data_IF_678523157432
#
_entry.id   IF_678523157432
#
_cell.length_a   1.000
_cell.length_b   1.000
_cell.length_c   1.000
_cell.angle_alpha   90.00
_cell.angle_beta   90.00
_cell.angle_gamma   90.00
#
_symmetry.space_group_name_H-M   'P 1'
#
loop_
_entity.id
_entity.type
_entity.pdbx_description
1 polymer ?
#
# COMPACT_ATOMS: atom_id res chain seq x y z
N UNK A 1 -1.61 2.96 7.89
CA UNK A 1 -0.97 3.92 8.93
C UNK A 1 0.50 4.56 7.36
N UNK A 2 0.37 5.32 7.17
CA UNK A 2 1.48 5.75 6.18
C UNK A 2 2.33 6.15 7.27
N UNK A 3 3.23 5.48 7.55
CA UNK A 3 4.58 5.91 8.40
C UNK A 3 5.60 6.78 7.42
N UNK A 4 5.08 7.91 7.54
CA UNK A 4 6.15 8.90 6.55
C UNK A 4 6.74 9.22 7.86
N UNK A 5 8.38 8.83 8.21
CA UNK A 5 8.74 9.70 9.48
C UNK A 5 9.60 11.10 8.83
N UNK A 6 9.04 11.98 9.19
CA UNK A 6 9.19 13.64 9.21
C UNK A 6 9.76 13.37 10.51
N UNK A 7 10.77 13.88 11.03
CA UNK A 7 11.43 14.08 12.06
C UNK A 7 11.61 15.53 11.98
N UNK A 8 10.55 16.30 12.46
CA UNK A 8 10.22 17.98 12.50
C UNK A 8 11.02 17.87 14.19
N UNK A 9 11.89 19.52 14.31
CA UNK A 9 12.29 19.61 14.80
C UNK A 9 13.21 21.22 14.56
N UNK A 10 13.39 22.24 15.25
CA UNK A 10 12.63 23.06 15.96
C UNK A 10 13.13 24.62 14.84
N UNK A 11 12.20 25.13 14.70
CA UNK A 11 12.77 26.48 13.83
C UNK A 11 13.44 27.64 14.99
N UNK A 12 14.46 27.64 14.50
CA UNK A 12 15.21 28.71 15.04
C UNK A 12 15.22 30.41 14.29
N UNK A 13 15.17 31.09 14.64
CA UNK A 13 14.79 32.79 14.17
C UNK A 13 16.27 32.96 13.32
N UNK A 14 16.34 32.89 12.38
CA UNK A 14 18.06 33.74 12.01
C UNK A 14 18.31 33.77 10.52
N UNK A 15 17.62 34.84 10.01
CA UNK A 15 18.02 35.60 8.56
C UNK A 15 17.18 34.86 7.30
N UNK A 16 16.11 35.86 7.07
CA UNK A 16 15.59 35.60 5.28
C UNK A 16 16.63 35.90 4.88
N UNK A 17 16.32 34.62 4.28
CA UNK A 17 17.02 35.08 2.63
C UNK A 17 16.48 34.84 1.70
N UNK A 18 15.63 35.94 0.99
CA UNK A 18 14.96 35.83 -0.11
C UNK A 18 15.06 34.94 -1.53
N UNK A 19 15.96 33.86 -1.09
CA UNK A 19 16.39 33.61 -2.40
C UNK A 19 15.85 32.09 -2.20
N UNK A 20 15.89 31.74 -0.90
CA UNK A 20 15.64 30.01 -0.81
C UNK A 20 14.46 29.52 -0.78
N UNK A 21 13.28 30.83 -0.70
CA UNK A 21 12.09 30.74 -0.45
C UNK A 21 11.30 30.54 -2.07
N UNK A 22 12.50 30.97 -3.17
CA UNK A 22 11.78 30.65 -4.56
C UNK A 22 11.85 29.30 -5.05
N UNK A 23 12.89 28.82 -4.99
CA UNK A 23 13.17 27.27 -5.32
C UNK A 23 12.55 26.25 -4.82
N UNK A 24 11.94 26.72 -3.24
CA UNK A 24 11.87 25.50 -2.65
C UNK A 24 9.93 25.54 -2.32
N UNK A 25 9.92 26.56 -2.95
CA UNK A 25 8.28 27.37 -3.37
C UNK A 25 7.97 26.70 -5.15
N UNK A 26 9.07 26.21 -5.43
CA UNK A 26 8.39 25.90 -6.79
C UNK A 26 8.86 23.98 -6.74
N UNK A 27 9.78 23.11 -6.13
CA UNK A 27 9.66 21.91 -5.71
C UNK A 27 8.58 21.65 -4.98
N UNK A 28 7.84 22.72 -3.64
CA UNK A 28 7.06 22.29 -2.59
C UNK A 28 5.80 22.61 -3.46
N UNK A 29 5.56 23.73 -4.83
CA UNK A 29 4.55 23.69 -5.52
C UNK A 29 4.29 22.65 -6.43
N UNK A 30 5.23 21.69 -6.70
CA UNK A 30 5.36 20.69 -8.24
C UNK A 30 4.60 19.30 -6.91
N UNK A 31 5.49 19.34 -5.91
CA UNK A 31 5.31 18.28 -5.23
C UNK A 31 3.47 18.61 -4.52
N UNK A 32 3.24 19.86 -4.11
CA UNK A 32 1.60 20.11 -3.59
C UNK A 32 0.47 19.82 -4.87
N UNK A 33 1.26 20.19 -5.83
CA UNK A 33 0.52 19.74 -6.62
C UNK A 33 -0.02 18.43 -7.34
N UNK A 34 1.37 18.08 -7.24
CA UNK A 34 1.21 15.99 -7.50
C UNK A 34 0.11 15.34 -6.11
N UNK A 35 1.03 16.15 -4.76
CA UNK A 35 0.01 15.99 -3.83
C UNK A 35 -1.38 16.18 -3.54
N UNK A 36 -1.99 17.28 -4.64
CA UNK A 36 -3.38 18.03 -4.39
C UNK A 36 -3.95 17.13 -5.83
N UNK A 37 -3.42 16.76 -6.50
CA UNK A 37 -3.73 15.89 -7.63
C UNK A 37 -3.52 14.03 -7.46
N UNK A 38 -2.57 13.91 -6.63
CA UNK A 38 -2.73 12.24 -5.85
C UNK A 38 -3.76 12.32 -4.54
N UNK A 39 -4.06 13.43 -4.02
CA UNK A 39 -4.23 13.42 -2.72
C UNK A 39 -5.79 13.82 -2.59
N UNK A 40 -6.63 14.29 -3.88
CA UNK A 40 -8.27 14.18 -3.43
C UNK A 40 -8.59 12.66 -3.59
N UNK A 41 -7.51 11.58 -3.17
CA UNK A 41 -8.16 10.15 -3.36
C UNK A 41 -6.99 9.39 -1.83
N UNK A 42 -6.69 10.10 -1.25
CA UNK A 42 -5.95 9.74 -0.18
C UNK A 42 -5.92 10.24 0.86
N UNK A 43 -7.11 10.42 1.29
CA UNK A 43 -7.82 10.67 2.84
C UNK A 43 -7.96 9.75 3.44
N UNK A 44 -7.08 9.46 3.95
CA UNK A 44 -7.48 8.00 5.35
C UNK A 44 -9.35 7.73 5.50
N UNK A 45 -9.62 8.05 4.45
CA UNK A 45 -11.54 7.77 4.91
C UNK A 45 -11.71 6.20 4.87
N UNK A 46 -11.90 6.02 6.39
CA UNK A 46 -12.19 4.48 7.07
C UNK A 46 -13.35 4.47 5.44
N UNK A 47 -13.24 2.47 5.14
CA UNK A 47 -14.47 2.59 4.20
C UNK A 47 -15.67 2.69 4.71
N UNK A 48 -16.39 3.20 4.03
CA UNK A 48 -18.03 3.17 4.06
C UNK A 48 -18.66 2.18 4.13
N UNK A 49 -18.16 0.56 3.96
CA UNK A 49 -19.00 -0.41 3.86
C UNK A 49 -18.04 -1.25 4.96
N UNK A 50 -18.26 -1.48 6.21
CA UNK A 50 -17.81 -2.29 7.01
C UNK A 50 -18.50 -3.79 7.26
N UNK A 51 -17.68 -4.23 8.25
CA UNK A 51 -18.58 -5.68 9.05
C UNK A 51 -18.29 -5.68 10.06
N UNK A 52 -19.79 -6.03 11.10
CA UNK A 52 -19.69 -6.42 12.24
C UNK A 52 -18.66 -6.77 12.96
N UNK A 53 -18.25 -8.19 12.60
CA UNK A 53 -17.95 -9.42 12.77
C UNK A 53 -16.71 -9.55 11.59
N UNK A 54 -15.81 -10.17 12.00
CA UNK A 54 -14.62 -10.73 11.21
C UNK A 54 -15.30 -11.86 10.21
N UNK A 55 -15.03 -11.48 8.89
CA UNK A 55 -15.63 -12.78 7.94
C UNK A 55 -14.89 -13.72 7.31
N UNK A 56 -15.27 -14.78 7.02
CA UNK A 56 -16.44 -15.16 7.17
C UNK A 56 -16.77 -15.56 8.98
N UNK A 57 -17.64 -15.72 9.10
CA UNK A 57 -18.23 -15.93 10.79
C UNK A 57 -17.97 -17.39 10.55
N UNK A 58 -17.62 -17.65 11.79
CA UNK A 58 -17.36 -19.18 12.56
C UNK A 58 -15.73 -19.63 11.61
N UNK A 59 -15.30 -18.85 10.25
CA UNK A 59 -14.37 -19.73 9.65
C UNK A 59 -13.14 -19.77 10.41
N UNK A 60 -12.44 -21.09 10.32
CA UNK A 60 -11.13 -21.01 10.89
C UNK A 60 -10.13 -20.05 10.65
N UNK A 61 -9.54 -19.51 11.85
CA UNK A 61 -8.43 -18.34 12.27
C UNK A 61 -7.35 -19.27 11.92
N UNK A 62 -6.50 -18.99 10.84
CA UNK A 62 -4.98 -19.12 10.82
C UNK A 62 -4.06 -17.99 11.73
N UNK A 63 -2.96 -19.16 12.08
CA UNK A 63 -1.75 -18.16 12.69
C UNK A 63 -1.21 -17.52 11.24
N UNK A 64 -0.55 -18.28 9.97
CA UNK A 64 0.07 -17.95 8.98
C UNK A 64 -0.81 -18.16 7.66
N UNK A 65 -0.13 -17.80 7.05
CA UNK A 65 -0.60 -17.83 5.29
C UNK A 65 0.29 -19.31 5.24
N UNK A 66 -0.18 -20.04 4.46
CA UNK A 66 0.35 -21.60 3.92
C UNK A 66 1.92 -20.76 2.93
N UNK A 67 2.72 -21.54 3.34
CA UNK A 67 3.92 -21.37 2.47
C UNK A 67 3.96 -21.50 0.88
N UNK A 68 3.32 -21.86 0.23
CA UNK A 68 2.76 -22.05 -1.19
C UNK A 68 2.13 -20.87 -1.73
N UNK A 69 1.38 -20.09 -0.88
CA UNK A 69 1.19 -18.69 -1.10
C UNK A 69 2.46 -17.55 -0.71
N UNK A 70 3.12 -18.05 0.13
CA UNK A 70 4.48 -16.54 0.54
C UNK A 70 5.15 -16.51 -0.79
N UNK A 71 5.50 -15.58 -1.07
CA UNK A 71 6.73 -14.61 -1.79
C UNK A 71 6.18 -13.48 -2.68
N UNK A 72 7.01 -13.11 -3.71
CA UNK A 72 6.58 -11.85 -4.59
C UNK A 72 6.22 -12.11 -5.57
N UNK A 73 4.40 -11.49 -5.82
CA UNK A 73 4.03 -11.24 -7.05
C UNK A 73 4.18 -9.86 -7.83
N UNK A 74 3.85 -9.62 -9.23
CA UNK A 74 3.99 -8.79 -9.79
C UNK A 74 2.66 -8.28 -10.32
N UNK A 75 2.31 -7.25 -10.41
CA UNK A 75 1.27 -6.42 -11.49
C UNK A 75 1.52 -6.95 -13.06
N UNK A 76 1.07 -7.38 -13.66
CA UNK A 76 1.25 -7.81 -15.30
C UNK A 76 0.97 -6.31 -16.04
N UNK A 77 0.07 -5.08 -15.23
CA UNK A 77 0.02 -3.89 -16.22
C UNK A 77 1.37 -2.56 -15.70
N UNK A 78 1.84 -2.99 -14.05
CA UNK A 78 2.45 -1.80 -13.90
C UNK A 78 3.54 -2.20 -12.87
N UNK A 79 4.51 -1.62 -12.17
CA UNK A 79 5.69 -1.79 -11.49
C UNK A 79 5.11 -2.01 -9.95
N UNK A 80 3.72 -2.58 -9.83
CA UNK A 80 3.56 -2.93 -8.18
C UNK A 80 3.94 -4.75 -7.97
N UNK A 81 4.72 -4.24 -6.92
CA UNK A 81 4.80 -6.16 -6.15
C UNK A 81 4.19 -6.51 -5.24
N UNK A 82 3.48 -7.42 -5.13
CA UNK A 82 2.64 -7.95 -3.36
C UNK A 82 3.04 -8.90 -3.35
N UNK A 83 4.31 -8.32 -2.04
CA UNK A 83 4.61 -9.53 -1.34
C UNK A 83 3.91 -9.60 -0.12
N UNK A 84 3.77 -11.59 -0.36
CA UNK A 84 2.74 -12.12 0.82
C UNK A 84 3.79 -12.70 1.72
N UNK A 85 4.27 -13.12 3.12
CA UNK A 85 4.60 -13.39 4.00
C UNK A 85 3.90 -14.30 4.73
N UNK A 86 4.59 -15.18 5.59
CA UNK A 86 3.66 -15.49 6.96
C UNK A 86 2.85 -15.28 7.41
N UNK A 87 3.01 -13.60 8.13
CA UNK A 87 2.25 -12.87 8.79
C UNK A 87 1.33 -11.69 8.27
N UNK A 88 2.19 -11.36 6.88
CA UNK A 88 1.63 -9.81 6.15
C UNK A 88 1.72 -10.42 4.44
N UNK A 89 1.05 -9.27 4.52
CA UNK A 89 0.65 -8.63 3.03
C UNK A 89 1.15 -7.18 2.59
N UNK A 90 1.88 -7.40 1.90
CA UNK A 90 2.93 -5.86 1.78
C UNK A 90 3.18 -5.56 0.59
N UNK A 91 2.29 -4.14 -0.09
CA UNK A 91 2.18 -3.96 -1.53
C UNK A 91 3.71 -3.04 -1.52
N UNK A 92 4.23 -2.79 -2.58
CA UNK A 92 5.45 -2.29 -3.12
C UNK A 92 4.93 -1.42 -4.51
N UNK A 93 5.58 -0.03 -4.63
CA UNK A 93 5.24 0.06 -5.82
C UNK A 93 6.84 0.59 -5.70
N UNK A 94 7.57 0.21 -7.16
CA UNK A 94 8.81 0.97 -7.76
C UNK A 94 8.60 1.95 -8.56
N UNK A 95 9.59 3.00 -8.72
CA UNK A 95 9.46 3.66 -9.66
C UNK A 95 10.69 4.76 -9.87
N UNK A 96 11.06 4.85 -10.88
CA UNK A 96 12.21 5.58 -11.50
C UNK A 96 12.19 7.18 -11.13
N UNK A 97 13.00 7.46 -10.51
CA UNK A 97 13.13 9.63 -10.25
C UNK A 97 14.30 10.09 -11.02
N UNK A 98 14.33 10.58 -12.16
CA UNK A 98 15.58 11.08 -12.46
C UNK A 98 15.48 12.36 -11.77
N UNK A 99 16.83 12.64 -11.43
CA UNK A 99 17.49 13.60 -10.57
C UNK A 99 18.44 14.59 -11.48
N UNK A 100 18.36 15.73 -11.54
CA UNK A 100 19.47 16.59 -12.09
C UNK A 100 20.45 16.53 -11.26
N UNK A 101 21.69 16.60 -11.94
CA UNK A 101 22.48 16.94 -11.21
C UNK A 101 23.28 18.49 -10.95
N UNK A 102 22.73 19.13 -12.59
CA UNK A 102 23.12 20.77 -12.52
C UNK A 102 22.05 21.35 -11.01
N UNK A 103 21.02 21.09 -11.09
CA UNK A 103 19.89 21.42 -10.42
C UNK A 103 20.40 21.25 -8.84
N UNK A 104 20.75 20.04 -8.33
CA UNK A 104 21.20 19.98 -6.77
C UNK A 104 22.52 20.53 -6.91
N UNK A 105 23.41 21.01 -8.41
CA UNK A 105 24.53 21.89 -7.64
C UNK A 105 24.43 23.40 -7.37
N UNK A 106 23.25 23.74 -8.28
CA UNK A 106 23.04 24.84 -8.65
C UNK A 106 21.75 25.64 -7.28
N UNK A 107 21.32 24.32 -6.70
CA UNK A 107 20.74 24.76 -5.43
C UNK A 107 21.05 24.83 -4.01
N UNK A 108 22.33 24.40 -4.26
CA UNK A 108 23.50 23.98 -3.40
C UNK A 108 23.13 22.77 -2.37
N UNK A 109 22.41 21.48 -2.80
CA UNK A 109 22.36 20.80 -2.29
C UNK A 109 23.00 19.29 -1.93
N UNK A 110 23.11 19.03 -0.50
CA UNK A 110 24.42 18.26 -0.77
C UNK A 110 23.83 17.19 -0.53
N UNK A 111 24.62 16.00 -1.35
CA UNK A 111 24.32 14.85 -1.70
C UNK A 111 26.08 14.39 -2.02
N UNK A 112 25.55 12.76 -1.82
CA UNK A 112 27.14 11.98 -1.68
C UNK A 112 26.56 10.90 -2.82
N UNK A 113 27.16 10.02 -3.85
CA UNK A 113 26.80 8.64 -4.75
C UNK A 113 27.92 7.78 -4.39
N UNK A 114 27.65 7.00 -3.30
CA UNK A 114 28.78 5.71 -3.17
C UNK A 114 28.23 4.40 -3.37
N UNK A 115 29.23 3.64 -3.87
CA UNK A 115 28.54 2.15 -4.45
C UNK A 115 27.12 2.22 -4.79
N UNK A 116 26.78 2.94 -6.07
CA UNK A 116 25.45 3.14 -6.65
C UNK A 116 24.22 3.57 -5.38
N UNK A 117 24.56 4.16 -4.58
CA UNK A 117 23.75 4.41 -3.50
C UNK A 117 23.78 6.25 -3.52
N UNK A 118 22.55 6.58 -3.53
CA UNK A 118 22.92 8.15 -3.72
C UNK A 118 22.06 8.67 -2.22
N UNK A 119 22.93 9.40 -1.45
CA UNK A 119 22.81 9.74 -0.20
C UNK A 119 22.30 11.63 -0.05
N UNK A 120 21.89 11.98 0.35
CA UNK A 120 21.33 12.71 0.84
C UNK A 120 20.43 13.93 2.04
N UNK A 121 20.39 14.72 2.55
CA UNK A 121 19.66 15.36 3.87
C UNK A 121 18.02 14.86 3.94
N UNK A 122 17.79 14.75 2.64
CA UNK A 122 16.09 14.35 2.82
C UNK A 122 16.04 12.46 1.97
N UNK A 123 17.29 11.61 2.08
CA UNK A 123 17.53 10.35 2.16
C UNK A 123 18.50 9.93 2.60
N UNK A 124 18.71 9.88 3.96
CA UNK A 124 20.18 9.67 4.48
C UNK A 124 20.12 7.83 5.13
N UNK A 125 19.05 7.38 4.47
CA UNK A 125 19.04 6.31 4.47
C UNK A 125 19.64 5.45 2.99
N UNK A 126 19.81 6.35 1.88
CA UNK A 126 20.39 6.00 0.19
C UNK A 126 18.92 5.85 -0.28
N UNK A 127 19.17 6.17 -1.57
CA UNK A 127 18.56 5.40 -2.41
C UNK A 127 19.43 5.06 -3.36
N UNK A 128 19.07 3.67 -4.20
CA UNK A 128 19.61 3.25 -4.83
C UNK A 128 19.50 4.00 -6.82
N UNK A 129 20.76 3.64 -7.13
CA UNK A 129 21.02 4.83 -8.24
C UNK A 129 21.16 3.15 -9.29
N UNK A 130 20.35 3.59 -10.25
CA UNK A 130 19.61 2.59 -11.71
C UNK A 130 20.87 2.69 -13.02
N UNK A 131 20.76 4.04 -12.98
CA UNK A 131 21.93 4.55 -14.50
C UNK A 131 22.18 5.83 -13.87
N UNK A 132 23.20 6.16 -14.48
CA UNK A 132 23.96 7.74 -14.84
C UNK A 132 24.21 8.09 -15.75
N UNK A 133 23.96 9.56 -16.29
CA UNK A 133 24.27 10.59 -17.39
C UNK A 133 25.23 11.21 -16.84
N UNK A 134 26.00 12.25 -17.68
CA UNK A 134 26.56 13.43 -17.25
C UNK A 134 25.77 14.32 -16.65
N UNK A 135 24.27 14.32 -16.56
CA UNK A 135 23.25 15.78 -16.04
C UNK A 135 22.46 14.94 -15.77
N UNK A 136 22.27 13.94 -15.17
CA UNK A 136 21.56 13.05 -14.34
C UNK A 136 21.93 11.92 -13.84
N UNK A 137 20.79 12.07 -12.37
CA UNK A 137 21.02 10.21 -11.84
C UNK A 137 19.45 9.98 -11.84
N UNK A 138 19.40 8.28 -11.78
CA UNK A 138 18.27 8.02 -12.10
C UNK A 138 18.25 6.88 -10.63
N UNK A 139 17.29 7.07 -9.74
CA UNK A 139 16.92 6.76 -8.67
C UNK A 139 15.58 5.89 -8.37
N UNK A 140 15.97 5.23 -7.63
CA UNK A 140 14.78 3.77 -7.75
C UNK A 140 14.27 3.94 -6.51
N UNK A 141 13.21 4.10 -6.46
CA UNK A 141 12.15 4.54 -5.40
C UNK A 141 11.17 3.28 -5.09
N UNK A 142 11.05 3.04 -3.70
CA UNK A 142 10.22 2.15 -3.46
C UNK A 142 9.25 2.70 -2.63
N UNK A 143 8.01 2.93 -2.57
CA UNK A 143 7.21 3.06 -1.52
C UNK A 143 6.52 1.61 -1.02
N UNK A 144 6.30 1.61 0.05
CA UNK A 144 6.13 0.34 0.65
C UNK A 144 4.48 0.67 1.34
N UNK A 145 3.64 -0.51 1.13
CA UNK A 145 2.23 0.13 2.00
C UNK A 145 1.75 -1.55 2.45
N UNK A 146 1.54 -1.85 3.54
CA UNK A 146 1.33 -2.77 4.17
C UNK A 146 -0.67 -2.51 4.65
N UNK A 147 -0.33 -3.90 3.71
CA UNK A 147 -1.80 -3.82 3.20
C UNK A 147 -2.43 -4.97 4.34
N UNK A 148 -1.76 -5.84 5.09
CA UNK A 148 -1.97 -6.15 6.04
C UNK A 148 -1.00 -7.15 7.25
N UNK A 149 -1.11 -7.28 7.97
CA UNK A 149 -0.13 -8.07 9.49
C UNK A 149 -1.09 -8.59 10.53
N UNK A 150 -0.60 -9.91 10.58
CA UNK A 150 -1.41 -10.38 11.50
C UNK A 150 -1.25 -9.84 12.95
N UNK A 151 -2.14 -9.91 13.75
CA UNK A 151 -1.64 -9.41 15.22
C UNK A 151 -3.07 -9.81 16.01
N UNK A 152 -3.45 -9.52 17.25
CA UNK A 152 -4.37 -9.22 18.06
C UNK A 152 -5.77 -8.40 17.46
N UNK A 153 -5.84 -7.64 16.70
CA UNK A 153 -6.86 -6.68 16.04
C UNK A 153 -6.65 -7.55 14.63
N UNK A 154 -5.66 -7.92 14.03
CA UNK A 154 -6.02 -8.31 12.72
C UNK A 154 -5.80 -9.93 12.58
N UNK A 155 -6.96 -10.78 12.10
CA UNK A 155 -7.20 -11.72 12.20
C UNK A 155 -6.84 -12.36 10.02
N UNK A 156 -6.86 -13.55 10.33
CA UNK A 156 -6.58 -14.38 9.27
C UNK A 156 -7.45 -15.78 9.00
N UNK A 157 -8.40 -15.19 8.01
CA UNK A 157 -9.47 -16.37 7.59
C UNK A 157 -9.49 -17.46 6.89
N UNK A 158 -9.52 -18.68 6.50
CA UNK A 158 -9.60 -19.14 4.89
C UNK A 158 -11.24 -20.11 5.22
N UNK A 159 -11.48 -19.86 3.64
CA UNK A 159 -12.83 -19.87 3.55
C UNK A 159 -12.68 -19.75 2.04
N UNK A 160 -13.20 -21.84 1.87
CA UNK A 160 -13.46 -21.80 0.00
C UNK A 160 -12.26 -21.57 -0.66
N UNK A 161 -11.26 -21.42 -0.06
CA UNK A 161 -9.91 -21.59 -1.15
C UNK A 161 -9.36 -20.02 -1.01
N UNK A 162 -10.02 -19.04 -0.55
CA UNK A 162 -10.05 -17.82 -0.28
C UNK A 162 -9.24 -17.77 1.36
N UNK A 163 -8.78 -16.32 1.49
CA UNK A 163 -7.69 -15.99 2.36
C UNK A 163 -8.81 -14.49 3.04
N UNK A 164 -9.58 -14.26 3.91
CA UNK A 164 -9.72 -13.08 4.52
C UNK A 164 -9.28 -12.66 5.29
N UNK A 165 -8.56 -11.21 4.81
CA UNK A 165 -7.86 -10.59 5.94
C UNK A 165 -8.76 -9.38 6.44
N UNK A 166 -8.65 -9.84 7.82
CA UNK A 166 -9.53 -9.00 8.81
C UNK A 166 -8.90 -8.22 9.59
N UNK A 167 -9.07 -6.72 9.53
CA UNK A 167 -8.82 -5.50 10.00
C UNK A 167 -9.48 -4.98 11.17
N UNK A 168 -9.83 -4.81 12.43
CA UNK A 168 -10.14 -4.57 13.00
C UNK A 168 -9.97 -2.84 13.34
N UNK A 169 -11.07 -2.05 12.85
CA UNK A 169 -11.05 -0.56 12.75
C UNK A 169 -11.11 -0.19 13.71
N UNK A 170 -12.55 -0.63 15.02
CA UNK A 170 -13.05 -0.28 16.15
C UNK A 170 -13.97 -1.50 16.54
N UNK A 171 -14.31 -1.11 17.66
CA UNK A 171 -15.45 -2.64 18.57
C UNK A 171 -16.28 -2.98 17.39
N UNK A 172 -16.26 -3.77 16.95
CA UNK A 172 -17.27 -4.67 16.22
C UNK A 172 -17.12 -3.78 14.97
N UNK A 173 -16.58 -3.44 14.24
CA UNK A 173 -15.94 -2.66 12.96
C UNK A 173 -14.69 -3.70 12.39
N UNK A 174 -15.18 -3.92 11.22
CA UNK A 174 -13.85 -4.65 10.68
C UNK A 174 -14.16 -4.59 8.98
N UNK A 175 -12.69 -4.12 8.52
CA UNK A 175 -12.65 -4.22 7.16
C UNK A 175 -11.88 -5.21 6.46
N UNK A 176 -12.30 -5.64 5.53
CA UNK A 176 -11.82 -7.66 5.14
C UNK A 176 -11.47 -6.92 3.68
N UNK A 177 -10.06 -7.69 3.52
CA UNK A 177 -9.58 -7.98 2.40
C UNK A 177 -9.67 -9.29 2.21
N UNK A 178 -9.72 -9.77 0.23
CA UNK A 178 -9.83 -11.41 -0.11
C UNK A 178 -8.60 -11.27 -0.66
N UNK A 179 -7.29 -12.25 0.02
CA UNK A 179 -6.21 -12.94 -1.28
C UNK A 179 -6.99 -14.17 -1.57
N UNK A 180 -7.46 -14.48 -2.94
CA UNK A 180 -7.50 -15.62 -3.54
C UNK A 180 -6.26 -15.92 -4.69
N UNK A 181 -5.91 -17.63 -4.50
CA UNK A 181 -5.11 -18.16 -5.40
C UNK A 181 -5.82 -18.46 -6.81
N UNK A 182 -5.34 -18.27 -7.85
CA UNK A 182 -5.72 -18.52 -8.94
C UNK A 182 -4.72 -19.52 -9.78
N UNK A 183 -5.24 -20.58 -9.86
CA UNK A 183 -3.76 -21.48 -10.51
C UNK A 183 -2.99 -21.66 -10.01
N UNK A 184 -1.73 -21.91 -10.19
CA UNK A 184 -0.39 -22.26 -9.41
C UNK A 184 0.55 -20.99 -9.26
N UNK A 185 0.48 -20.18 -10.36
CA UNK A 185 1.48 -19.24 -10.42
C UNK A 185 0.80 -17.66 -10.57
N UNK A 186 -0.67 -17.61 -9.47
CA UNK A 186 -1.47 -16.11 -9.64
C UNK A 186 -2.14 -15.66 -8.64
N UNK A 187 -2.19 -14.71 -8.14
CA UNK A 187 -3.40 -14.49 -6.55
C UNK A 187 -3.82 -13.08 -7.21
N UNK A 188 -5.14 -13.21 -6.70
CA UNK A 188 -6.01 -11.93 -7.05
C UNK A 188 -6.15 -11.34 -5.55
N UNK A 189 -6.36 -10.15 -5.59
CA UNK A 189 -6.38 -9.28 -3.81
C UNK A 189 -7.58 -8.24 -4.22
N UNK A 190 -8.20 -8.50 -3.75
CA UNK A 190 -10.16 -7.94 -3.77
C UNK A 190 -10.45 -7.23 -2.75
N UNK A 191 -11.33 -6.46 -2.71
CA UNK A 191 -11.72 -5.21 -2.08
C UNK A 191 -12.83 -5.46 -2.10
N UNK A 192 -13.73 -4.65 -1.11
CA UNK A 192 -14.85 -3.18 -1.33
C UNK A 192 -14.43 -2.65 -2.01
N UNK A 193 -15.51 -2.32 -2.73
CA UNK A 193 -15.76 -0.88 -3.48
C UNK A 193 -16.92 -0.32 -3.45
N UNK A 194 -16.86 0.36 -2.10
CA UNK A 194 -17.67 1.00 -1.61
C UNK A 194 -18.91 1.43 -2.03
N UNK A 195 -19.12 2.10 -3.06
CA UNK A 195 -20.64 2.29 -3.58
C UNK A 195 -21.02 1.25 -4.27
N UNK A 196 -20.61 0.54 -5.12
CA UNK A 196 -21.13 -0.47 -5.53
C UNK A 196 -21.06 -1.67 -4.83
N UNK A 197 -20.21 -2.06 -4.12
CA UNK A 197 -20.54 -3.16 -3.54
C UNK A 197 -21.20 -3.12 -2.22
N UNK A 198 -21.74 -1.77 -1.28
CA UNK A 198 -22.49 -1.08 -1.05
C UNK A 198 -23.85 -1.58 -1.41
N UNK A 199 -24.68 -0.77 -2.52
CA UNK A 199 -25.64 -1.23 -3.35
C UNK A 199 -25.94 -3.04 -3.68
N UNK A 200 -24.95 -3.74 -4.12
CA UNK A 200 -25.14 -5.44 -3.93
C UNK A 200 -25.44 -6.18 -2.42
N UNK A 201 -24.74 -5.05 -1.67
CA UNK A 201 -24.94 -6.21 -0.15
C UNK A 201 -26.61 -5.25 0.64
N UNK A 202 -27.04 -4.34 0.21
CA UNK A 202 -28.35 -3.76 0.16
C UNK A 202 -29.44 -4.91 -0.42
N UNK A 203 -28.72 -5.03 -1.79
CA UNK A 203 -30.03 -6.28 -2.44
C UNK A 203 -30.10 -7.58 -1.65
N UNK A 204 -28.85 -7.76 -0.44
CA UNK A 204 -28.85 -9.18 0.22
C UNK A 204 -29.33 -9.20 1.52
N UNK A 205 -28.76 -8.26 1.96
CA UNK A 205 -28.60 -8.21 3.67
C UNK A 205 -29.31 -6.85 3.81
N UNK A 206 -29.92 -6.66 5.21
CA UNK A 206 -30.69 -5.05 5.22
C UNK A 206 -29.05 -4.65 6.22
N UNK A 207 -28.63 -3.22 5.89
CA UNK A 207 -27.22 -2.65 6.57
C UNK A 207 -27.63 -1.58 7.46
N UNK A 208 -27.11 -1.85 8.58
CA UNK A 208 -26.81 -0.66 9.38
C UNK A 208 -26.32 0.19 9.15
N UNK A 209 -27.09 1.53 8.87
CA UNK A 209 -26.29 2.86 8.99
C UNK A 209 -25.87 3.64 10.19
N UNK A 210 -24.84 4.05 10.59
CA UNK A 210 -23.78 4.36 11.54
C UNK A 210 -22.95 5.97 10.70
N UNK A 211 -23.61 7.29 10.88
CA UNK A 211 -23.71 8.00 10.43
C UNK A 211 -23.01 8.20 8.77
N UNK A 212 -21.47 7.97 8.58
CA UNK A 212 -21.10 7.88 6.85
C UNK A 212 -20.73 6.80 6.89
N UNK A 213 -21.00 5.28 7.80
CA UNK A 213 -20.69 4.35 7.46
C UNK A 213 -21.98 3.28 7.48
N UNK A 214 -21.65 2.05 6.73
CA UNK A 214 -22.67 1.04 6.73
C UNK A 214 -22.04 -0.25 7.63
N UNK A 215 -22.87 -0.41 8.16
CA UNK A 215 -22.52 -2.10 8.49
C UNK A 215 -23.48 -3.33 8.04
N UNK A 216 -22.63 -4.50 7.83
CA UNK A 216 -23.29 -4.96 7.35
C UNK A 216 -22.82 -6.50 8.56
N UNK A 217 -24.00 -7.19 8.69
CA UNK A 217 -23.55 -8.10 9.61
C UNK A 217 -24.18 -9.57 8.76
N UNK A 218 -23.09 -10.35 7.74
CA UNK A 218 -23.67 -11.43 6.90
C UNK A 218 -23.63 -12.69 7.45
N UNK A 219 -24.85 -13.58 7.60
CA UNK A 219 -24.40 -15.14 7.78
C UNK A 219 -23.46 -15.51 6.50
N UNK A 220 -23.48 -16.49 6.83
CA UNK A 220 -22.03 -17.55 5.79
C UNK A 220 -22.78 -17.70 4.38
N UNK A 221 -24.32 -17.84 4.24
CA UNK A 221 -25.17 -18.04 3.25
C UNK A 221 -25.41 -16.54 2.72
N UNK A 222 -25.64 -15.70 3.37
CA UNK A 222 -25.36 -14.31 2.55
C UNK A 222 -24.18 -13.68 2.01
N UNK A 223 -23.09 -13.88 2.86
CA UNK A 223 -21.74 -13.55 2.12
C UNK A 223 -20.83 -14.61 1.18
N UNK A 224 -21.76 -15.58 1.30
CA UNK A 224 -21.40 -16.76 -0.07
C UNK A 224 -22.25 -15.87 -1.01
N UNK A 225 -23.73 -15.79 -0.78
CA UNK A 225 -24.31 -15.17 -2.48
C UNK A 225 -23.75 -13.67 -2.75
N UNK A 226 -22.93 -12.97 -1.74
CA UNK A 226 -22.68 -11.66 -2.17
C UNK A 226 -21.33 -12.08 -2.89
N UNK A 227 -20.68 -12.99 -2.64
CA UNK A 227 -19.12 -13.52 -3.24
C UNK A 227 -19.33 -14.02 -4.43
N UNK A 228 -20.80 -15.06 -4.76
CA UNK A 228 -21.02 -15.96 -5.90
C UNK A 228 -21.41 -14.61 -6.92
N UNK A 229 -22.48 -13.52 -6.77
CA UNK A 229 -22.52 -11.94 -7.12
C UNK A 229 -21.88 -11.10 -7.88
N UNK A 230 -20.52 -11.66 -7.66
CA UNK A 230 -19.01 -11.03 -8.05
C UNK A 230 -19.08 -9.54 -6.61
N UNK A 231 -19.43 -9.83 -5.35
CA UNK A 231 -18.58 -8.52 -4.35
C UNK A 231 -17.54 -8.73 -4.34
N UNK A 232 -16.99 -7.51 -3.96
CA UNK A 232 -15.30 -7.30 -3.68
C UNK A 232 -15.07 -7.29 -5.23
N UNK A 233 -15.79 -6.09 -6.06
CA UNK A 233 -16.04 -5.87 -7.30
C UNK A 233 -14.15 -5.32 -7.51
N UNK A 234 -13.65 -4.25 -6.95
CA UNK A 234 -12.33 -3.92 -6.92
C UNK A 234 -11.30 -4.60 -6.83
N UNK A 235 -10.82 -5.71 -7.98
CA UNK A 235 -9.66 -6.77 -8.26
C UNK A 235 -8.15 -6.09 -8.87
N UNK A 236 -7.81 -7.26 -8.59
CA UNK A 236 -5.90 -6.75 -8.72
C UNK A 236 -5.23 -8.05 -8.71
N UNK A 237 -4.65 -8.84 -9.82
CA UNK A 237 -3.95 -9.94 -10.61
C UNK A 237 -2.87 -9.77 -10.24
N UNK A 238 -2.18 -10.42 -9.45
CA UNK A 238 -0.76 -10.50 -9.32
C UNK A 238 0.00 -12.33 -10.18
N UNK A 239 1.11 -12.28 -10.60
CA UNK A 239 1.75 -13.35 -11.20
C UNK A 239 3.09 -13.57 -10.64
N UNK A 240 3.23 -14.53 -10.02
CA UNK A 240 4.43 -14.76 -8.97
C UNK A 240 5.58 -14.92 -9.40
N UNK A 241 6.45 -13.77 -8.76
CA UNK A 241 7.88 -13.84 -9.57
C UNK A 241 8.91 -14.77 -9.34
N UNK A 242 9.47 -15.69 -10.22
CA UNK A 242 10.24 -16.35 -9.45
C UNK A 242 11.69 -15.84 -8.77
N UNK A 243 12.31 -16.91 -8.03
CA UNK A 243 13.35 -16.37 -7.33
C UNK A 243 14.53 -16.16 -7.60
N UNK A 244 14.54 -16.37 -9.28
CA UNK A 244 16.28 -15.58 -9.85
C UNK A 244 15.46 -14.55 -10.22
N UNK A 245 14.42 -13.65 -10.26
CA UNK A 245 14.20 -12.51 -10.84
C UNK A 245 14.09 -10.87 -9.33
N UNK A 246 13.94 -11.52 -8.26
CA UNK A 246 14.00 -10.77 -7.38
C UNK A 246 15.79 -10.35 -7.52
N UNK A 247 15.81 -8.98 -7.26
CA UNK A 247 17.04 -7.84 -7.14
C UNK A 247 16.98 -8.62 -6.22
N UNK A 248 18.95 -8.63 -5.48
CA UNK A 248 19.07 -9.65 -4.29
C UNK A 248 19.28 -8.09 -3.92
N UNK A 249 18.22 -7.23 -2.84
CA UNK A 249 18.82 -6.76 -2.13
C UNK A 249 19.55 -7.25 -1.06
N UNK A 250 20.82 -6.37 -1.07
CA UNK A 250 22.48 -6.97 -0.23
C UNK A 250 21.91 -6.43 1.36
N UNK A 251 21.22 -7.22 1.88
CA UNK A 251 21.32 -7.21 3.46
C UNK A 251 22.69 -6.79 3.85
N UNK A 252 23.18 -5.21 4.30
CA UNK A 252 24.56 -4.94 5.23
C UNK A 252 23.81 -5.17 6.64
N UNK A 253 24.66 -6.33 7.07
CA UNK A 253 24.84 -6.51 8.71
C UNK A 253 25.66 -5.47 9.17
#
# INVERSE_FOLDING_TARGET
MLILVMSGLPLRPGGINKKRDNAMNRFLSFCTAIFLWLGFTACSSEPALQFENPQPLNAPELQEFPAALQGEYQDPKDSTILLVTATAVIQKVRFEVPTSIQEMDKDSIPYQVKNDTFYSSDSPEGLPVLRSTPDSLFLLVTLTDTLFVQNAAHRLRKWKGAYFMNQQLAPNRWKVLCLKPVGRKKIQLLYLNDSVDLVKMQEILTLRKEEKIYLANPSQKELRKFLRQGGFRKRETFTRVPPSQVPKEKSGI
#
